data_IF_672800106234
#
_entry.id   IF_672800106234
#
_cell.length_a   1.000
_cell.length_b   1.000
_cell.length_c   1.000
_cell.angle_alpha   90.00
_cell.angle_beta   90.00
_cell.angle_gamma   90.00
#
_symmetry.space_group_name_H-M   'P 1'
#
loop_
_entity.id
_entity.type
_entity.pdbx_description
1 polymer ?
#
# COMPACT_ATOMS: atom_id res chain seq x y z
N UNK A 1 -8.41 -15.78 26.77
CA UNK A 1 -9.23 -14.47 26.07
C UNK A 1 -8.48 -15.54 24.33
N UNK A 2 -9.55 -15.54 23.76
CA UNK A 2 -9.36 -15.97 22.26
C UNK A 2 -8.72 -15.34 21.25
N UNK A 3 -7.35 -15.44 20.80
CA UNK A 3 -6.83 -14.78 20.16
C UNK A 3 -7.63 -14.62 18.81
N UNK A 4 -8.05 -12.78 18.76
CA UNK A 4 -8.68 -12.61 17.96
C UNK A 4 -7.66 -12.89 16.24
N UNK A 5 -8.39 -13.75 15.87
CA UNK A 5 -7.88 -14.45 14.31
C UNK A 5 -7.58 -12.87 13.46
N UNK A 6 -6.38 -12.39 13.02
CA UNK A 6 -6.26 -11.24 12.45
C UNK A 6 -7.14 -11.46 10.86
N UNK A 7 -8.40 -10.83 11.23
CA UNK A 7 -9.05 -10.36 10.01
C UNK A 7 -8.45 -10.33 8.34
N UNK A 8 -8.94 -11.29 7.72
CA UNK A 8 -8.09 -11.24 6.42
C UNK A 8 -8.85 -9.90 5.62
N UNK A 9 -7.85 -9.25 4.34
CA UNK A 9 -7.94 -8.07 4.04
C UNK A 9 -8.28 -8.74 2.23
N UNK A 10 -9.64 -8.34 2.24
CA UNK A 10 -9.95 -8.40 0.49
C UNK A 10 -10.10 -7.31 -0.04
N UNK A 11 -8.98 -7.61 -1.27
CA UNK A 11 -9.16 -6.08 -2.44
C UNK A 11 -9.94 -6.24 -3.52
N UNK A 12 -10.90 -4.74 -3.58
CA UNK A 12 -11.16 -4.99 -4.46
C UNK A 12 -11.34 -3.67 -5.24
N UNK A 13 -10.97 -3.76 -6.78
CA UNK A 13 -10.83 -3.26 -7.89
C UNK A 13 -11.61 -2.08 -7.38
N UNK A 14 -11.25 -0.83 -7.81
CA UNK A 14 -11.82 0.07 -7.89
C UNK A 14 -12.51 0.95 -9.49
N UNK A 15 -11.88 0.23 -9.86
CA UNK A 15 -12.30 0.25 -11.54
C UNK A 15 -13.44 -0.05 -12.24
N UNK A 16 -13.76 -1.49 -11.54
CA UNK A 16 -14.93 -2.46 -11.95
C UNK A 16 -16.26 -1.32 -11.82
N UNK A 17 -16.50 -0.15 -11.55
CA UNK A 17 -17.44 0.72 -11.38
C UNK A 17 -17.51 2.08 -11.86
N UNK A 18 -15.87 2.10 -12.04
CA UNK A 18 -15.83 3.66 -12.78
C UNK A 18 -15.98 3.75 -13.62
N UNK A 19 -16.82 4.83 -14.91
CA UNK A 19 -17.35 4.74 -15.91
C UNK A 19 -15.71 5.29 -16.93
N UNK A 20 -15.00 4.79 -17.71
CA UNK A 20 -13.58 5.36 -18.29
C UNK A 20 -13.92 6.30 -19.00
N UNK A 21 -13.15 7.18 -18.11
CA UNK A 21 -12.72 8.36 -18.56
C UNK A 21 -11.07 8.10 -18.31
N UNK A 22 -10.49 8.58 -19.59
CA UNK A 22 -9.01 7.47 -19.93
C UNK A 22 -8.88 6.43 -19.35
N UNK A 23 -8.10 5.75 -20.29
CA UNK A 23 -7.74 3.91 -19.86
C UNK A 23 -7.14 3.89 -18.96
N UNK A 24 -8.19 3.53 -17.60
CA UNK A 24 -7.38 3.08 -16.29
C UNK A 24 -6.20 2.23 -16.49
N UNK A 25 -5.24 2.09 -15.85
CA UNK A 25 -4.22 1.05 -15.73
C UNK A 25 -4.90 -0.59 -15.63
N UNK A 26 -4.52 -1.23 -16.07
CA UNK A 26 -4.84 -2.88 -15.97
C UNK A 26 -4.32 -3.01 -14.79
N UNK A 27 -5.72 -3.92 -14.54
CA UNK A 27 -5.22 -4.87 -12.73
C UNK A 27 -3.50 -5.92 -13.39
N UNK A 28 -2.72 -5.96 -12.34
CA UNK A 28 -3.14 -5.25 -11.19
C UNK A 28 -2.84 -3.71 -10.62
N UNK A 29 -2.78 -3.14 -11.33
CA UNK A 29 -1.69 -1.66 -11.60
C UNK A 29 -2.80 -0.53 -11.34
N UNK A 30 -3.85 -1.07 -10.25
CA UNK A 30 -4.82 -0.52 -10.03
C UNK A 30 -5.38 0.13 -8.38
N UNK A 31 -6.11 1.00 -8.63
CA UNK A 31 -6.47 1.38 -6.99
C UNK A 31 -7.90 0.41 -6.47
N UNK A 32 -7.49 0.38 -5.32
CA UNK A 32 -8.41 -0.95 -4.16
C UNK A 32 -9.01 -0.53 -3.68
N UNK A 33 -10.41 -0.59 -3.02
CA UNK A 33 -10.79 -0.50 -1.55
C UNK A 33 -10.52 -2.04 -0.76
N UNK A 34 -10.06 -1.65 0.43
CA UNK A 34 -9.68 -2.65 1.42
C UNK A 34 -11.06 -3.26 2.45
N UNK A 35 -11.43 -4.07 1.79
CA UNK A 35 -12.18 -4.58 2.74
C UNK A 35 -12.23 -5.43 4.02
N UNK A 36 -12.12 -5.50 5.41
CA UNK A 36 -12.71 -6.49 6.03
C UNK A 36 -13.67 -6.52 6.99
N UNK A 37 -14.11 -8.06 7.52
CA UNK A 37 -15.53 -8.28 8.25
C UNK A 37 -16.54 -7.50 7.54
N UNK A 38 -16.59 -7.81 6.59
CA UNK A 38 -17.81 -7.02 5.67
C UNK A 38 -18.14 -5.82 5.34
N UNK A 39 -17.09 -4.83 5.45
CA UNK A 39 -16.86 -3.50 5.73
C UNK A 39 -15.34 -2.89 5.15
N UNK A 40 -15.96 -1.80 4.52
CA UNK A 40 -14.51 -0.71 3.76
C UNK A 40 -14.00 -0.52 5.01
N UNK A 41 -12.67 -0.69 5.26
CA UNK A 41 -11.82 -0.28 6.40
C UNK A 41 -10.59 1.07 5.37
N UNK A 42 -10.54 1.06 4.42
CA UNK A 42 -9.70 1.77 3.53
C UNK A 42 -9.34 1.69 2.33
N UNK A 43 -8.46 1.68 1.78
CA UNK A 43 -7.85 1.44 0.57
C UNK A 43 -6.60 1.76 0.28
N UNK A 44 -5.84 1.48 -0.90
CA UNK A 44 -4.25 1.59 -1.59
C UNK A 44 -4.45 1.11 -2.63
N UNK A 45 -3.40 0.95 -3.59
CA UNK A 45 -2.98 0.74 -4.68
C UNK A 45 -1.79 1.02 -5.38
N UNK A 46 -2.00 0.90 -6.58
CA UNK A 46 -0.37 1.51 -7.31
C UNK A 46 -0.50 2.85 -7.75
N UNK A 47 0.29 3.70 -8.16
CA UNK A 47 0.36 5.31 -8.64
C UNK A 47 0.13 4.84 -10.05
N UNK A 48 0.43 3.39 -10.58
CA UNK A 48 0.83 3.46 -12.28
C UNK A 48 1.47 1.73 -12.39
N UNK A 49 1.73 1.53 -13.28
CA UNK A 49 2.27 0.21 -14.25
C UNK A 49 3.81 0.45 -13.83
N UNK A 50 4.42 -0.87 -13.78
CA UNK A 50 5.91 -0.71 -13.44
C UNK A 50 6.46 0.24 -14.14
N UNK A 51 7.57 0.99 -13.71
CA UNK A 51 8.74 1.31 -14.68
C UNK A 51 10.66 1.45 -14.30
N UNK A 52 10.56 0.68 -15.35
CA UNK A 52 12.31 1.02 -14.65
C UNK A 52 12.62 0.10 -14.01
N UNK A 53 11.80 -1.46 -13.63
CA UNK A 53 11.84 -2.42 -12.14
C UNK A 53 11.52 -1.73 -10.66
N UNK A 54 10.53 -0.56 -10.83
CA UNK A 54 10.26 -0.28 -9.68
C UNK A 54 8.56 -0.14 -9.89
N UNK A 55 7.54 -0.50 -9.15
CA UNK A 55 6.45 0.05 -8.70
C UNK A 55 6.06 1.45 -7.57
N UNK A 56 5.31 1.89 -7.67
CA UNK A 56 5.04 2.67 -6.23
C UNK A 56 3.55 1.86 -5.80
N UNK A 57 3.48 1.81 -4.15
CA UNK A 57 2.43 1.63 -3.73
C UNK A 57 1.77 2.92 -2.78
N UNK A 58 0.24 2.64 -2.81
CA UNK A 58 -0.17 3.89 -1.77
C UNK A 58 -1.03 3.44 -0.58
N UNK A 59 -1.76 3.75 0.42
CA UNK A 59 -2.65 2.84 1.15
C UNK A 59 -3.00 3.81 1.92
N UNK A 60 -4.15 3.53 2.57
CA UNK A 60 -4.77 4.64 3.68
C UNK A 60 -6.01 3.34 4.63
N UNK A 61 -6.27 4.13 6.24
CA UNK A 61 -7.05 3.35 6.87
C UNK A 61 -8.17 4.77 6.82
N UNK A 62 -9.03 4.59 7.10
CA UNK A 62 -10.34 5.15 7.42
C UNK A 62 -10.34 5.44 9.20
N UNK A 63 -10.66 6.85 9.04
CA UNK A 63 -10.84 7.36 10.34
C UNK A 63 -11.79 6.24 11.26
N UNK A 64 -11.84 5.77 12.21
CA UNK A 64 -12.72 4.79 12.83
C UNK A 64 -12.73 3.31 12.99
N UNK A 65 -10.94 3.39 11.64
CA UNK A 65 -10.34 2.07 11.45
C UNK A 65 -9.15 1.87 11.58
N UNK A 66 -8.78 2.72 11.99
CA UNK A 66 -7.24 2.74 12.42
C UNK A 66 -7.17 2.44 13.59
N UNK A 67 -5.57 1.66 13.91
CA UNK A 67 -5.13 0.94 15.20
C UNK A 67 -5.84 -0.49 15.15
N UNK A 68 -5.81 -1.33 14.14
CA UNK A 68 -6.32 -2.40 13.99
C UNK A 68 -5.63 -3.08 12.86
N UNK A 69 -4.72 -2.63 12.79
CA UNK A 69 -3.46 -3.39 11.73
C UNK A 69 -3.91 -3.11 10.18
N UNK A 70 -5.00 -2.80 10.00
CA UNK A 70 -5.67 -2.83 8.61
C UNK A 70 -5.07 -1.75 7.70
N UNK A 71 -4.10 -0.94 8.13
CA UNK A 71 -2.89 -0.41 6.99
C UNK A 71 -2.17 -1.25 6.55
N UNK A 72 -1.21 -1.93 7.89
CA UNK A 72 -0.50 -3.10 7.38
C UNK A 72 -0.70 -4.31 6.45
N UNK A 73 -1.88 -4.80 6.83
CA UNK A 73 -2.27 -5.71 5.69
C UNK A 73 -2.74 -5.42 4.66
N UNK A 74 -3.64 -4.21 4.32
CA UNK A 74 -3.46 -3.38 2.65
C UNK A 74 -2.02 -3.41 1.94
N UNK A 75 -1.50 -2.42 2.70
CA UNK A 75 0.39 -2.65 1.83
C UNK A 75 0.82 -4.10 1.91
N UNK A 76 0.81 -4.84 3.02
CA UNK A 76 1.18 -6.34 2.60
C UNK A 76 0.65 -7.26 1.65
N UNK A 77 -0.55 -6.88 1.22
CA UNK A 77 -2.02 -7.03 0.04
C UNK A 77 -1.06 -6.94 -1.26
N UNK A 78 -0.84 -5.43 -1.54
CA UNK A 78 -0.53 -4.69 -2.50
C UNK A 78 1.20 -5.02 -2.79
N UNK A 79 2.28 -5.55 -1.78
CA UNK A 79 3.49 -5.92 -1.93
C UNK A 79 3.24 -7.69 -2.97
N UNK A 80 1.91 -8.63 -2.13
CA UNK A 80 1.82 -9.55 -2.85
C UNK A 80 0.94 -9.86 -4.22
N UNK A 81 0.47 -8.57 -4.58
CA UNK A 81 0.07 -8.33 -5.99
C UNK A 81 1.29 -7.95 -6.96
N UNK A 82 1.80 -7.23 -6.40
CA UNK A 82 2.77 -6.79 -7.29
C UNK A 82 3.85 -7.39 -7.63
N UNK A 83 4.44 -9.02 -6.36
CA UNK A 83 5.42 -9.63 -6.55
C UNK A 83 4.50 -11.12 -7.31
N UNK A 84 3.24 -11.22 -6.98
CA UNK A 84 2.85 -11.86 -8.23
C UNK A 84 2.48 -12.15 -9.47
N UNK A 85 2.43 -10.57 -10.39
CA UNK A 85 2.80 -10.02 -11.64
C UNK A 85 4.17 -10.00 -11.78
N UNK A 86 5.36 -9.56 -10.94
CA UNK A 86 6.48 -9.33 -11.50
C UNK A 86 7.04 -9.67 -10.11
N UNK A 87 7.92 -10.73 -9.85
CA UNK A 87 8.65 -11.20 -8.66
C UNK A 87 10.40 -10.27 -8.40
N UNK A 88 10.52 -9.62 -9.65
CA UNK A 88 11.60 -9.12 -9.66
C UNK A 88 11.65 -7.47 -9.19
N UNK A 89 10.16 -7.11 -9.28
CA UNK A 89 10.06 -5.60 -8.87
C UNK A 89 10.49 -4.84 -7.94
N UNK A 90 11.48 -3.92 -7.27
CA UNK A 90 11.30 -3.40 -6.07
C UNK A 90 9.93 -2.23 -5.73
N UNK A 91 9.47 -2.40 -4.78
CA UNK A 91 8.66 -1.41 -4.29
C UNK A 91 8.58 -0.58 -4.10
N UNK A 92 8.33 0.59 -4.17
CA UNK A 92 8.45 2.05 -3.25
C UNK A 92 7.59 2.76 -2.85
N UNK A 93 7.03 3.37 -1.45
CA UNK A 93 6.06 3.82 -1.04
C UNK A 93 6.81 5.43 -0.80
N UNK A 94 6.10 6.85 -0.62
CA UNK A 94 6.27 8.26 -0.34
C UNK A 94 5.57 8.19 0.77
N UNK A 95 6.41 8.95 2.07
CA UNK A 95 5.57 9.54 2.99
C UNK A 95 6.12 10.83 3.23
N UNK A 96 4.65 11.90 3.52
CA UNK A 96 5.17 13.40 3.71
C UNK A 96 6.29 13.76 5.09
N UNK A 97 7.43 14.54 4.31
CA UNK A 97 7.67 15.06 5.66
C UNK A 97 7.15 15.51 6.73
N UNK A 98 7.50 15.19 7.66
CA UNK A 98 6.73 15.62 8.65
C UNK A 98 6.93 17.51 9.45
N UNK A 99 6.32 18.18 9.20
CA UNK A 99 6.77 19.33 9.69
C UNK A 99 6.95 19.59 10.73
N UNK A 100 8.39 20.00 11.05
CA UNK A 100 8.79 20.10 12.32
C UNK A 100 7.94 20.87 13.29
N UNK A 101 7.10 20.87 13.38
CA UNK A 101 5.76 21.40 14.42
C UNK A 101 4.26 21.47 14.26
N UNK A 102 3.71 20.94 14.86
CA UNK A 102 2.20 20.79 14.45
C UNK A 102 1.76 19.36 14.92
N UNK A 103 0.75 19.27 15.96
CA UNK A 103 0.06 17.89 16.27
C UNK A 103 -0.96 17.07 15.13
N UNK A 104 -0.72 17.10 13.84
CA UNK A 104 -1.27 16.45 13.08
C UNK A 104 -0.36 15.19 12.29
N UNK A 105 0.32 14.77 12.59
CA UNK A 105 1.15 14.17 11.33
C UNK A 105 1.38 12.59 12.32
N UNK A 106 -0.05 12.18 12.69
CA UNK A 106 0.48 10.51 13.05
C UNK A 106 0.03 10.04 12.03
N UNK A 107 -0.39 10.51 10.24
CA UNK A 107 -0.43 9.37 10.22
C UNK A 107 0.90 9.14 9.08
N UNK A 108 1.53 10.13 8.46
CA UNK A 108 3.12 10.09 8.58
C UNK A 108 3.97 8.94 9.29
N UNK A 109 4.24 9.45 9.94
CA UNK A 109 4.76 8.38 11.69
C UNK A 109 4.11 6.75 11.31
N UNK A 110 2.51 6.95 11.57
CA UNK A 110 2.25 5.51 11.76
C UNK A 110 2.63 4.27 10.33
N UNK A 111 2.32 5.14 8.94
CA UNK A 111 2.98 4.83 7.55
C UNK A 111 4.50 4.34 7.58
N UNK A 112 4.89 4.79 8.32
CA UNK A 112 6.77 5.06 8.26
C UNK A 112 7.03 3.86 9.03
N UNK A 113 6.12 3.41 10.56
CA UNK A 113 5.94 2.50 11.35
C UNK A 113 5.74 1.31 10.28
N UNK A 114 4.55 1.05 9.77
CA UNK A 114 4.10 0.40 8.87
C UNK A 114 5.30 -0.48 7.70
N UNK A 115 5.45 0.74 7.16
CA UNK A 115 6.92 0.17 6.12
C UNK A 115 7.76 -0.51 6.19
N UNK A 116 8.53 0.14 7.87
CA UNK A 116 9.36 -0.42 8.51
C UNK A 116 9.10 -1.38 8.70
N UNK A 117 8.24 -2.01 9.22
CA UNK A 117 7.80 -3.38 9.77
C UNK A 117 7.42 -4.55 8.57
N UNK A 118 7.10 -4.59 7.17
CA UNK A 118 7.42 -4.66 6.56
C UNK A 118 8.79 -4.87 5.65
N UNK A 119 9.78 -4.71 6.18
CA UNK A 119 11.41 -4.53 5.60
C UNK A 119 11.81 -3.49 4.65
N UNK A 120 10.91 -2.70 4.73
CA UNK A 120 11.14 -1.42 3.62
C UNK A 120 12.54 -0.95 4.50
N UNK A 121 13.50 -0.76 3.31
CA UNK A 121 15.08 -0.06 4.08
C UNK A 121 14.95 1.38 4.40
N UNK A 122 15.62 2.31 5.34
CA UNK A 122 16.28 3.34 5.43
C UNK A 122 15.29 4.82 4.73
N UNK A 123 14.26 5.38 5.05
CA UNK A 123 14.00 6.56 3.66
C UNK A 123 15.06 7.21 3.27
N UNK A 124 14.88 7.83 2.00
CA UNK A 124 15.72 8.35 1.39
C UNK A 124 14.86 10.16 0.79
N UNK A 125 15.24 10.94 1.44
CA UNK A 125 14.69 12.75 0.93
C UNK A 125 14.48 12.26 -0.83
N UNK A 126 13.25 12.53 -1.03
CA UNK A 126 13.09 12.53 -2.57
C UNK A 126 11.70 13.82 -2.73
N UNK A 127 11.75 14.04 -4.39
CA UNK A 127 10.76 14.77 -4.56
C UNK A 127 9.46 14.32 -5.43
N UNK A 128 8.26 14.62 -4.76
CA UNK A 128 7.18 13.99 -5.32
C UNK A 128 6.67 15.31 -6.56
N UNK A 129 6.21 15.07 -7.35
CA UNK A 129 5.69 16.38 -8.24
C UNK A 129 4.89 17.42 -8.26
N UNK A 130 3.91 16.91 -6.92
CA UNK A 130 2.28 17.21 -6.96
C UNK A 130 2.56 17.81 -5.29
N UNK A 131 3.75 17.16 -4.80
CA UNK A 131 3.35 16.89 -2.75
C UNK A 131 4.61 17.90 -2.30
N UNK A 132 5.85 18.06 -3.42
CA UNK A 132 7.12 18.35 -2.90
C UNK A 132 7.92 17.65 -1.96
N UNK A 133 8.65 17.47 -1.19
CA UNK A 133 9.35 17.40 -0.25
C UNK A 133 8.94 15.99 0.44
N UNK A 134 9.26 14.57 0.42
CA UNK A 134 8.75 13.61 0.58
C UNK A 134 10.09 12.27 0.69
N UNK A 135 10.10 11.30 1.89
CA UNK A 135 10.77 10.06 1.94
C UNK A 135 10.13 9.43 1.19
N UNK A 136 10.84 8.81 0.30
CA UNK A 136 11.28 7.45 -0.24
C UNK A 136 11.54 6.43 0.81
N UNK A 137 10.56 5.41 0.24
CA UNK A 137 11.01 4.06 1.09
C UNK A 137 11.28 3.03 -0.04
N UNK A 138 12.09 2.11 -0.17
CA UNK A 138 11.98 0.89 -1.29
C UNK A 138 12.37 -0.50 -0.20
N UNK A 139 11.55 -1.33 -1.01
CA UNK A 139 11.57 -2.85 -0.72
C UNK A 139 12.15 -3.55 -1.96
N UNK A 140 13.26 -3.88 -2.07
CA UNK A 140 13.66 -4.74 -2.88
C UNK A 140 13.17 -6.02 -3.00
N UNK A 141 12.97 -6.68 -4.14
CA UNK A 141 12.38 -7.89 -4.79
C UNK A 141 13.28 -9.25 -3.38
N UNK A 142 12.07 -9.51 -2.80
CA UNK A 142 12.34 -10.73 -1.94
C UNK A 142 12.41 -11.92 -2.83
N UNK A 143 13.15 -13.35 -1.78
CA UNK A 143 12.89 -14.66 -2.67
C UNK A 143 11.34 -15.11 -2.52
N UNK A 144 11.33 -15.82 -3.74
CA UNK A 144 9.57 -15.93 -4.39
C UNK A 144 9.49 -16.75 -3.22
N UNK A 145 9.93 -17.95 -2.28
CA UNK A 145 9.45 -18.43 -0.83
C UNK A 145 9.22 -17.61 0.26
N UNK A 146 9.70 -16.34 0.28
CA UNK A 146 9.71 -15.47 1.16
C UNK A 146 8.40 -13.87 1.11
N UNK A 147 7.91 -14.32 0.20
CA UNK A 147 6.96 -13.23 -0.65
C UNK A 147 5.55 -13.40 0.35
N UNK A 148 4.82 -12.65 0.29
CA UNK A 148 3.43 -12.96 1.23
C UNK A 148 2.86 -13.80 -0.19
N UNK A 149 1.68 -14.13 0.27
CA UNK A 149 0.61 -15.06 -0.54
C UNK A 149 -0.06 -13.73 -1.43
N UNK A 150 -0.51 -13.70 -2.66
CA UNK A 150 -1.62 -12.88 -3.64
C UNK A 150 -2.75 -12.98 -2.82
N UNK A 151 -3.17 -11.46 -2.20
CA UNK A 151 -4.32 -11.73 -1.50
C UNK A 151 -5.57 -12.47 -2.44
N UNK A 152 -6.97 -12.60 -2.38
CA UNK A 152 -8.12 -12.81 -2.90
C UNK A 152 -8.24 -10.91 -3.07
N UNK A 153 -8.56 -11.70 -4.67
CA UNK A 153 -9.56 -9.93 -5.54
C UNK A 153 -10.72 -10.63 -5.17
N UNK A 154 -12.02 -9.71 -5.42
CA UNK A 154 -12.97 -10.52 -5.69
C UNK A 154 -13.07 -9.35 -7.25
N UNK A 155 -13.52 -10.24 -8.07
CA UNK A 155 -13.96 -9.63 -9.39
C UNK A 155 -14.98 -9.54 -9.70
#
# INVERSE_FOLDING_TARGET
>A
MPARRATAITLWPCDAQARPLAAAPPTPWTRYLAWADGQVVGGGGFTGPPRQGRVEIGYFTLPGQQRQGHGRRTASALLALAWAADASLTVIAHTRHAPRQGRHNTDAAASAHILLSLGFGPPRPARASRVGPVWRWALPPTRPDRQPQAPTINR
#
